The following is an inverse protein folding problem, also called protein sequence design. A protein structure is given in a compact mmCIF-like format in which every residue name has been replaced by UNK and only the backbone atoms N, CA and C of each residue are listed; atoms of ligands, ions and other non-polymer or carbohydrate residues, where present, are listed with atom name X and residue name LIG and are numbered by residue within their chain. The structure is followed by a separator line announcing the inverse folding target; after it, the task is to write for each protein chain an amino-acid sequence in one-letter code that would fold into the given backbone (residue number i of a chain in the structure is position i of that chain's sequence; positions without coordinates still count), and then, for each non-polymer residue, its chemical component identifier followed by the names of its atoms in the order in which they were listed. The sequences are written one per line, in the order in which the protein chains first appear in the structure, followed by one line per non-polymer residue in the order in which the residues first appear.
data_IF_154638856394
#
_entry.id   IF_154638856394
#
_cell.length_a   1.000
_cell.length_b   1.000
_cell.length_c   1.000
_cell.angle_alpha   90.00
_cell.angle_beta   90.00
_cell.angle_gamma   90.00
#
_symmetry.space_group_name_H-M   'P 1'
#
loop_
_entity.id
_entity.type
_entity.pdbx_description
1 polymer ?
#
# COMPACT_ATOMS: atom_id res chain seq x y z
N UNK A 1 -3.02 -32.73 9.53
CA UNK A 1 -2.39 -32.38 8.34
C UNK A 1 -2.92 -31.18 7.97
N UNK A 2 -3.78 -30.38 8.13
CA UNK A 2 -4.88 -29.16 7.74
C UNK A 2 -4.54 -27.77 8.66
N UNK A 3 -4.23 -27.55 9.56
CA UNK A 3 -3.65 -27.05 10.53
C UNK A 3 -2.33 -26.13 10.21
N UNK A 4 -1.21 -27.26 9.75
CA UNK A 4 0.05 -26.96 8.86
C UNK A 4 -0.09 -26.52 7.76
N UNK A 5 -0.95 -26.63 6.52
CA UNK A 5 -1.17 -25.92 5.39
C UNK A 5 -1.73 -24.24 6.00
N UNK A 6 -2.79 -23.89 6.22
CA UNK A 6 -3.28 -22.91 6.55
C UNK A 6 -2.38 -21.75 6.94
N UNK A 7 -1.61 -22.20 7.76
CA UNK A 7 -0.41 -21.60 8.76
C UNK A 7 0.90 -21.12 7.74
N UNK A 8 1.39 -21.72 6.71
CA UNK A 8 2.12 -21.62 5.64
C UNK A 8 1.51 -20.68 4.34
N UNK A 9 0.06 -20.96 4.37
CA UNK A 9 -0.78 -20.31 2.95
C UNK A 9 -0.68 -18.31 4.50
N UNK A 10 -0.82 -18.53 5.22
CA UNK A 10 -1.15 -17.49 6.01
C UNK A 10 0.49 -16.56 6.11
N UNK A 11 1.66 -17.60 5.83
CA UNK A 11 2.17 -16.79 6.28
C UNK A 11 2.99 -16.54 4.95
N UNK A 12 2.40 -17.07 3.76
CA UNK A 12 3.00 -16.46 2.58
C UNK A 12 2.37 -15.12 1.73
N UNK A 13 0.68 -15.48 2.15
CA UNK A 13 -0.12 -14.16 2.39
C UNK A 13 0.77 -12.93 3.09
N UNK A 14 0.99 -13.33 4.13
CA UNK A 14 1.53 -11.79 5.17
C UNK A 14 3.17 -11.70 4.36
N UNK A 15 4.13 -12.31 4.22
CA UNK A 15 5.21 -11.57 3.09
C UNK A 15 4.75 -11.27 1.86
N UNK A 16 3.58 -11.24 1.09
CA UNK A 16 3.24 -10.32 0.17
C UNK A 16 2.29 -8.69 0.56
N UNK A 17 2.17 -9.20 1.67
CA UNK A 17 1.54 -7.63 2.49
C UNK A 17 2.64 -6.55 3.55
N UNK A 18 3.38 -7.55 3.71
CA UNK A 18 4.96 -6.85 4.48
C UNK A 18 5.47 -5.87 4.03
N UNK A 19 5.44 -5.94 2.67
CA UNK A 19 6.47 -4.39 1.99
C UNK A 19 5.12 -2.97 1.87
N UNK A 20 4.00 -3.79 1.83
CA UNK A 20 3.34 -2.32 1.82
C UNK A 20 2.66 -1.72 3.40
N UNK A 21 3.31 -2.21 4.64
CA UNK A 21 3.35 -1.57 5.70
C UNK A 21 4.42 -0.26 5.89
N UNK A 22 5.27 -0.32 5.04
CA UNK A 22 6.19 0.16 5.30
C UNK A 22 6.74 1.37 4.02
N UNK A 23 5.61 1.61 3.01
CA UNK A 23 5.55 2.10 1.67
C UNK A 23 5.36 4.03 2.09
N UNK A 24 5.18 4.39 3.53
CA UNK A 24 4.78 5.57 3.45
C UNK A 24 6.07 6.09 4.42
N UNK A 25 6.71 5.35 5.26
CA UNK A 25 7.34 5.67 6.16
C UNK A 25 8.55 6.76 5.89
N UNK A 26 9.01 7.35 4.19
CA UNK A 26 9.37 8.07 3.51
C UNK A 26 8.77 9.22 3.79
N UNK A 27 7.11 9.41 3.80
CA UNK A 27 6.73 10.95 4.06
C UNK A 27 6.86 11.15 5.33
N UNK A 28 7.03 10.28 6.53
CA UNK A 28 7.31 10.54 7.69
C UNK A 28 8.80 11.65 7.63
N UNK A 29 8.36 13.11 7.62
CA UNK A 29 9.65 13.86 7.68
C UNK A 29 9.88 13.90 9.31
N UNK A 30 10.89 14.79 9.49
CA UNK A 30 11.46 15.77 10.96
C UNK A 30 10.12 16.28 11.53
N UNK A 31 9.17 16.86 10.85
CA UNK A 31 7.84 17.18 11.55
C UNK A 31 7.15 16.55 11.58
N UNK A 32 6.27 16.07 12.75
CA UNK A 32 5.35 15.54 12.94
C UNK A 32 3.95 16.54 12.33
N UNK A 33 3.75 15.27 11.03
CA UNK A 33 2.58 16.34 10.07
C UNK A 33 0.89 16.38 10.64
N UNK A 34 1.10 16.05 12.09
CA UNK A 34 -0.13 16.10 12.65
C UNK A 34 -1.41 14.81 12.37
N UNK A 35 -2.16 14.33 12.81
CA UNK A 35 -3.18 13.59 12.77
C UNK A 35 -4.53 15.00 12.63
N UNK A 36 -4.33 14.91 11.24
CA UNK A 36 -5.37 15.65 10.23
C UNK A 36 -7.13 15.54 10.85
N UNK A 37 -7.46 15.09 12.26
CA UNK A 37 -8.74 15.17 12.67
C UNK A 37 -8.82 15.53 14.54
N UNK A 38 -10.48 15.56 14.87
CA UNK A 38 -10.57 15.58 16.12
C UNK A 38 -9.41 14.85 17.03
N UNK A 39 -9.23 14.98 17.97
CA UNK A 39 -8.54 13.71 19.21
C UNK A 39 -9.69 12.50 19.19
N UNK A 40 -9.28 11.42 19.15
CA UNK A 40 -10.06 10.21 19.84
C UNK A 40 -10.17 10.25 20.76
N UNK A 41 -11.47 9.73 21.52
CA UNK A 41 -11.64 9.30 22.73
C UNK A 41 -10.77 8.77 23.90
N UNK A 42 -10.01 7.92 22.89
CA UNK A 42 -8.72 7.27 23.78
C UNK A 42 -7.75 7.85 24.13
N UNK A 43 -7.04 9.01 22.95
CA UNK A 43 -6.20 9.46 23.06
C UNK A 43 -6.50 10.91 24.28
N UNK A 44 -7.59 11.46 24.15
CA UNK A 44 -8.21 11.84 25.75
C UNK A 44 -8.05 11.37 27.15
N UNK A 45 -8.28 9.94 26.85
CA UNK A 45 -8.40 9.58 28.26
C UNK A 45 -6.85 8.64 28.23
N UNK A 46 -6.35 8.69 27.87
CA UNK A 46 -4.39 9.08 27.95
C UNK A 46 -4.16 10.41 28.39
N UNK A 47 -4.08 11.34 28.14
CA UNK A 47 -4.22 12.54 28.38
C UNK A 47 -4.58 12.88 29.75
N UNK A 48 -5.81 12.50 29.75
CA UNK A 48 -6.38 12.34 31.63
C UNK A 48 -5.83 11.84 32.38
N UNK A 49 -5.54 10.54 32.17
CA UNK A 49 -4.76 9.44 33.13
C UNK A 49 -3.00 10.29 33.46
N UNK A 50 -2.68 10.77 32.64
CA UNK A 50 -1.48 11.69 32.68
C UNK A 50 -1.58 12.68 33.90
N UNK A 51 -2.88 13.44 33.46
CA UNK A 51 -3.24 14.34 34.40
C UNK A 51 -3.59 14.56 35.89
N UNK A 52 -4.21 13.18 35.46
CA UNK A 52 -4.66 12.48 37.15
C UNK A 52 -3.00 11.73 37.61
N UNK A 53 -2.44 11.95 37.06
CA UNK A 53 -0.38 10.99 37.68
C UNK A 53 -0.95 9.56 37.61
N UNK A 54 -1.85 9.05 36.96
CA UNK A 54 -1.74 7.65 37.02
C UNK A 54 -1.13 7.03 35.78
N UNK A 55 -0.35 6.54 35.72
CA UNK A 55 1.07 5.99 35.02
C UNK A 55 0.96 4.57 34.38
N UNK A 56 0.60 3.84 35.36
CA UNK A 56 -0.04 2.33 34.86
C UNK A 56 -1.02 2.56 34.12
N UNK A 57 -2.31 3.30 34.35
CA UNK A 57 -3.16 3.76 33.56
C UNK A 57 -2.82 4.13 31.77
N UNK A 58 -2.35 5.29 31.82
CA UNK A 58 -1.62 5.86 30.81
C UNK A 58 -0.95 4.87 29.98
N UNK A 59 -0.02 4.13 30.63
CA UNK A 59 0.49 3.35 29.50
C UNK A 59 0.07 1.65 28.91
N UNK A 60 -0.90 1.51 30.00
CA UNK A 60 -2.19 0.45 29.56
C UNK A 60 -2.91 1.16 28.33
N UNK A 61 -3.52 2.26 28.44
CA UNK A 61 -4.15 2.73 26.90
C UNK A 61 -3.41 2.98 25.66
N UNK A 62 -1.90 3.53 26.29
CA UNK A 62 -1.08 3.95 25.34
C UNK A 62 -0.99 2.45 24.17
N UNK A 63 -0.67 1.40 24.78
CA UNK A 63 -0.45 0.13 24.26
C UNK A 63 -1.77 -0.24 23.62
N UNK A 64 -3.16 0.04 23.99
CA UNK A 64 -4.18 -0.49 23.84
C UNK A 64 -4.44 0.78 22.37
N UNK A 65 -3.96 1.67 22.23
CA UNK A 65 -4.01 2.41 21.31
C UNK A 65 -3.35 2.26 20.40
N UNK A 66 -2.05 2.20 20.80
CA UNK A 66 -0.86 1.69 19.99
C UNK A 66 -1.07 0.02 18.86
N UNK A 67 -1.72 -0.84 19.47
CA UNK A 67 -2.41 -1.97 18.84
C UNK A 67 -3.71 -1.73 18.00
N UNK A 68 -4.17 -0.81 18.42
CA UNK A 68 -5.34 -0.19 17.39
C UNK A 68 -4.71 0.50 16.56
N UNK A 69 -4.20 1.46 16.24
CA UNK A 69 -3.41 2.16 15.40
C UNK A 69 -2.43 1.14 14.26
N UNK A 70 -2.09 0.13 14.75
CA UNK A 70 -1.23 -1.25 14.15
C UNK A 70 -2.07 -1.76 13.25
N UNK A 71 -3.39 -1.99 13.92
CA UNK A 71 -4.27 -2.99 12.99
C UNK A 71 -5.12 -2.54 11.76
N UNK A 72 -5.15 -0.57 11.94
CA UNK A 72 -5.56 -0.35 10.76
C UNK A 72 -4.36 -0.17 9.56
N UNK A 73 -2.98 0.16 10.46
CA UNK A 73 -2.26 -0.18 9.31
C UNK A 73 -2.28 -1.80 8.85
N UNK A 74 -2.39 -2.36 9.15
CA UNK A 74 -2.20 -4.41 8.56
C UNK A 74 -3.36 -3.85 7.80
N UNK A 75 -4.93 -3.05 7.92
CA UNK A 75 -6.08 -3.63 6.65
C UNK A 75 -5.74 -2.59 5.64
N UNK A 76 -4.88 -1.32 5.97
CA UNK A 76 -4.43 -0.12 5.19
C UNK A 76 -3.80 -1.32 4.04
N UNK A 77 -2.62 -1.85 4.59
CA UNK A 77 -1.87 -2.69 4.10
C UNK A 77 -2.43 -3.37 2.88
N UNK A 78 -3.46 -4.32 3.45
CA UNK A 78 -4.27 -4.91 2.67
C UNK A 78 -5.02 -4.43 1.25
N UNK A 79 -5.50 -3.45 1.44
CA UNK A 79 -6.50 -2.18 1.00
C UNK A 79 -5.45 -1.77 -0.35
N UNK A 80 -3.75 -1.55 -0.09
CA UNK A 80 -2.94 -0.43 -1.03
C UNK A 80 -2.55 -1.93 -1.70
N UNK A 81 -2.29 -3.63 -1.15
CA UNK A 81 -2.17 -4.41 -2.03
C UNK A 81 -3.31 -4.80 -3.00
N UNK A 82 -4.28 -4.22 -3.18
CA UNK A 82 -5.31 -4.85 -3.84
C UNK A 82 -5.52 -3.81 -4.76
N UNK A 83 -5.36 -2.61 -4.63
CA UNK A 83 -5.73 -1.45 -5.22
C UNK A 83 -4.09 -1.45 -6.18
N UNK A 84 -3.26 -1.69 -5.95
CA UNK A 84 -1.88 -2.27 -6.64
C UNK A 84 -1.59 -2.82 -7.69
N UNK A 85 -2.34 -4.45 -7.55
CA UNK A 85 -3.05 -5.47 -8.34
C UNK A 85 -4.09 -4.97 -9.31
N UNK A 86 -4.59 -4.51 -8.59
CA UNK A 86 -6.09 -3.51 -9.99
C UNK A 86 -5.31 -2.61 -10.39
N UNK A 87 -4.40 -1.94 -10.32
CA UNK A 87 -3.82 -0.82 -11.18
C UNK A 87 -2.89 -1.48 -12.29
N UNK A 88 -2.05 -2.42 -11.88
CA UNK A 88 -1.65 -3.20 -13.20
C UNK A 88 -2.47 -3.99 -13.69
N UNK A 89 -3.22 -4.62 -13.60
CA UNK A 89 -4.35 -5.12 -14.33
C UNK A 89 -4.61 -3.95 -14.90
N UNK A 90 -5.48 -2.50 -14.74
CA UNK A 90 -5.91 -1.47 -15.61
C UNK A 90 -4.70 -1.13 -16.89
N UNK A 91 -3.45 -1.13 -16.43
CA UNK A 91 -2.09 -0.42 -16.92
C UNK A 91 -1.72 -1.63 -18.30
N UNK A 92 -2.20 -3.20 -18.12
CA UNK A 92 -2.21 -4.54 -18.90
C UNK A 92 -3.13 -3.78 -19.69
N UNK A 93 -4.11 -4.10 -19.55
CA UNK A 93 -5.40 -3.61 -20.49
C UNK A 93 -5.08 -2.89 -21.00
N UNK A 94 -4.89 -1.49 -20.86
CA UNK A 94 -4.39 -0.12 -21.52
C UNK A 94 -3.18 -0.44 -22.42
N UNK A 95 -2.21 -1.17 -22.20
CA UNK A 95 -1.01 -1.28 -23.06
C UNK A 95 -1.17 -2.50 -24.10
N UNK A 96 -2.57 -3.57 -23.90
CA UNK A 96 -2.81 -4.01 -24.72
C UNK A 96 -3.63 -3.22 -26.29
N UNK A 97 -4.53 -2.57 -25.18
CA UNK A 97 -5.43 -1.77 -26.00
C UNK A 97 -4.86 -0.42 -26.78
N UNK A 98 -4.01 -0.11 -26.56
CA UNK A 98 -2.76 0.54 -27.21
C UNK A 98 -2.19 -0.02 -28.33
N UNK A 99 -1.68 -1.34 -28.30
CA UNK A 99 -0.51 -1.56 -29.23
C UNK A 99 -1.97 -2.49 -30.21
N UNK A 100 -3.45 -2.69 -30.17
CA UNK A 100 -4.38 -3.02 -30.79
C UNK A 100 -4.71 -1.52 -31.64
N UNK A 101 -4.51 -0.26 -31.11
CA UNK A 101 -4.91 0.66 -31.62
C UNK A 101 -4.03 1.72 -32.46
N UNK A 102 -2.37 1.27 -32.84
CA UNK A 102 -1.70 1.83 -33.26
C UNK A 102 -1.04 0.97 -35.02
N UNK A 103 -2.43 1.87 -35.89
CA UNK A 103 -2.53 1.44 -37.16
C UNK A 103 -1.56 1.88 -38.49
N UNK A 104 -0.18 1.80 -38.14
CA UNK A 104 0.85 2.24 -38.75
C UNK A 104 2.53 1.35 -38.16
N UNK A 105 2.11 -0.05 -38.69
CA UNK A 105 3.77 -0.29 -38.59
C UNK A 105 4.37 0.40 -39.77
N UNK A 106 5.60 1.15 -38.90
CA UNK A 106 6.24 1.67 -40.13
C UNK A 106 7.19 0.30 -40.35
N UNK A 107 6.49 -0.24 -42.13
CA UNK A 107 7.52 -1.16 -42.49
C UNK A 107 8.77 -0.61 -43.23
N UNK A 108 10.20 -1.28 -42.67
CA UNK A 108 11.01 -0.11 -42.94
C UNK A 108 11.49 -1.05 -44.60
N UNK A 109 11.12 -0.21 -45.88
CA UNK A 109 11.66 -0.59 -46.76
C UNK A 109 12.74 -0.50 -47.39
N UNK A 110 13.08 -1.38 -47.69
CA UNK A 110 15.03 -1.66 -48.18
C UNK A 110 14.94 -1.20 -49.21
N UNK A 111 16.43 -0.49 -49.09
CA UNK A 111 17.05 0.63 -49.81
C UNK A 111 17.02 0.77 -51.35
N UNK A 112 17.14 -0.89 -51.49
CA UNK A 112 16.51 -1.28 -52.99
C UNK A 112 15.30 -0.97 -53.94
N UNK A 113 14.13 -0.93 -53.02
CA UNK A 113 12.60 -0.69 -53.26
C UNK A 113 12.64 0.79 -53.27
N UNK A 114 13.56 1.73 -52.74
CA UNK A 114 12.99 3.37 -53.09
C UNK A 114 14.04 4.00 -54.02
N UNK A 115 15.03 3.26 -55.23
CA UNK A 115 14.89 3.53 -56.19
C UNK A 115 14.36 3.25 -56.73
N UNK A 116 13.34 3.86 -57.35
CA UNK A 116 11.94 3.88 -58.37
C UNK A 116 12.73 3.88 -59.55
N UNK A 117 12.75 3.10 -60.62
CA UNK A 117 13.12 3.60 -62.37
C UNK A 117 12.98 5.06 -62.81
N UNK A 118 14.47 5.45 -62.89
CA UNK A 118 14.79 6.77 -64.03
C UNK A 118 14.80 6.14 -65.44
#
# INVERSE_FOLDING_TARGET
GDSRRRLREDQQKWQQVRPFLTVNDHLEGPVPHGSCGPKTELESLVEAAIADGDFEKAEMLSDHLANRQFAVKIADAFAAKRCAEEQEAKRRRDYVKRQAKLPWGFEAKERWQMKGNM
#
